data_IF_019753857702
#
_entry.id   IF_019753857702
#
_cell.length_a   1.000
_cell.length_b   1.000
_cell.length_c   1.000
_cell.angle_alpha   90.00
_cell.angle_beta   90.00
_cell.angle_gamma   90.00
#
_symmetry.space_group_name_H-M   'P 1'
#
loop_
_entity.id
_entity.type
_entity.pdbx_description
1 polymer ?
#
# COMPACT_ATOMS: atom_id res chain seq x y z
N UNK A 1 -23.63 -10.12 5.57
CA UNK A 1 -22.56 -9.48 5.92
C UNK A 1 -21.25 -8.82 4.94
N UNK A 2 -20.97 -7.59 4.94
CA UNK A 2 -20.28 -7.40 3.86
C UNK A 2 -18.92 -7.58 4.47
N UNK A 3 -18.15 -8.64 4.08
CA UNK A 3 -16.44 -8.48 4.18
C UNK A 3 -15.61 -7.43 3.74
N UNK A 4 -15.01 -6.91 4.57
CA UNK A 4 -13.66 -5.73 4.23
C UNK A 4 -12.46 -6.27 4.28
N UNK A 5 -11.74 -5.89 3.48
CA UNK A 5 -10.29 -6.48 4.01
C UNK A 5 -9.84 -4.84 3.59
N UNK A 6 -8.97 -4.30 4.61
CA UNK A 6 -8.68 -3.21 5.07
C UNK A 6 -6.76 -3.05 4.63
N UNK A 7 -6.37 -2.33 3.69
CA UNK A 7 -4.94 -2.77 2.92
C UNK A 7 -4.12 -1.37 3.64
N UNK A 8 -3.30 -1.77 4.62
CA UNK A 8 -2.86 -0.64 4.86
C UNK A 8 -1.27 -0.77 4.81
N UNK A 9 -0.74 0.30 4.34
CA UNK A 9 0.92 0.42 3.84
C UNK A 9 1.73 0.03 4.98
N UNK A 10 2.59 -0.32 5.29
CA UNK A 10 3.19 -0.76 6.30
C UNK A 10 5.42 -1.05 5.83
N UNK A 11 5.82 -0.91 6.81
CA UNK A 11 7.08 -1.72 6.33
C UNK A 11 7.56 -2.86 7.45
N UNK A 12 7.47 -3.87 6.61
CA UNK A 12 7.91 -5.24 6.94
C UNK A 12 9.42 -5.22 7.19
N UNK A 13 10.56 -5.63 7.98
CA UNK A 13 11.98 -6.17 7.47
C UNK A 13 12.91 -4.68 6.81
N UNK A 14 12.47 -3.73 6.94
CA UNK A 14 12.87 -2.77 6.13
C UNK A 14 12.35 -2.74 4.74
N UNK A 15 11.41 -3.48 4.27
CA UNK A 15 10.79 -3.33 3.00
C UNK A 15 9.62 -2.92 3.11
N UNK A 16 9.19 -2.07 1.88
CA UNK A 16 7.61 -1.93 2.03
C UNK A 16 6.81 -2.66 1.72
N UNK A 17 5.48 -3.18 2.63
CA UNK A 17 4.54 -4.35 2.43
C UNK A 17 3.16 -3.51 2.91
N UNK A 18 2.13 -3.98 2.26
CA UNK A 18 0.73 -3.65 2.61
C UNK A 18 0.29 -4.83 3.53
N UNK A 19 -0.22 -4.50 4.47
CA UNK A 19 -0.76 -5.63 5.20
C UNK A 19 -2.46 -5.51 5.16
N UNK A 20 -2.52 -6.46 5.28
CA UNK A 20 -4.44 -6.67 5.02
C UNK A 20 -4.85 -7.14 6.23
N UNK A 21 -5.78 -6.42 6.80
CA UNK A 21 -6.60 -6.20 8.14
C UNK A 21 -7.26 -6.68 7.84
N UNK A 22 -8.40 -7.76 8.42
CA UNK A 22 -9.17 -8.40 8.24
C UNK A 22 -10.13 -9.19 9.56
N UNK A 23 -11.24 -9.07 9.27
CA UNK A 23 -11.69 -10.22 10.68
C UNK A 23 -11.11 -11.78 10.12
N UNK A 24 -11.42 -12.77 11.21
CA UNK A 24 -11.21 -14.48 10.50
C UNK A 24 -11.96 -14.65 9.46
N UNK A 25 -11.58 -15.23 7.96
CA UNK A 25 -12.70 -15.96 7.44
C UNK A 25 -11.94 -16.61 6.54
N UNK A 26 -12.37 -17.59 6.76
CA UNK A 26 -11.79 -19.22 6.12
C UNK A 26 -11.97 -18.90 4.45
N UNK A 27 -12.77 -18.49 3.91
CA UNK A 27 -12.82 -17.83 2.30
C UNK A 27 -12.05 -16.78 1.96
N UNK A 28 -11.90 -15.78 2.53
CA UNK A 28 -11.04 -14.90 1.83
C UNK A 28 -9.76 -15.89 2.35
N UNK A 29 -8.98 -16.48 3.45
CA UNK A 29 -8.07 -16.71 3.19
C UNK A 29 -7.58 -17.96 2.40
N UNK A 30 -8.37 -18.75 2.00
CA UNK A 30 -8.40 -19.65 0.33
C UNK A 30 -7.97 -19.19 -0.69
N UNK A 31 -8.86 -17.46 -0.66
CA UNK A 31 -8.74 -16.74 -2.12
C UNK A 31 -7.42 -16.07 -1.89
N UNK A 32 -6.96 -15.47 -0.93
CA UNK A 32 -5.43 -15.19 -0.61
C UNK A 32 -3.92 -15.96 -0.92
N UNK A 33 -4.66 -17.29 -0.30
CA UNK A 33 -3.68 -18.15 -1.08
C UNK A 33 -3.70 -18.76 -1.77
N UNK A 34 -4.47 -19.06 -2.81
CA UNK A 34 -5.09 -18.90 -4.20
C UNK A 34 -3.65 -17.67 -5.16
N UNK A 35 -4.25 -16.30 -4.60
CA UNK A 35 -3.32 -15.51 -5.72
C UNK A 35 -2.17 -15.90 -5.36
N UNK A 36 -1.08 -16.70 -3.87
CA UNK A 36 0.24 -17.15 -3.77
C UNK A 36 1.46 -15.88 -3.96
N UNK A 37 0.81 -14.44 -3.43
CA UNK A 37 1.12 -13.37 -3.40
C UNK A 37 1.57 -12.58 -2.27
N UNK A 38 0.40 -13.34 -1.36
CA UNK A 38 0.31 -12.88 0.02
C UNK A 38 1.32 -14.00 1.19
N UNK A 39 1.78 -13.37 2.04
CA UNK A 39 2.77 -14.32 2.80
C UNK A 39 1.84 -14.16 4.76
N UNK A 40 1.77 -14.92 5.38
CA UNK A 40 1.71 -14.56 6.70
C UNK A 40 2.38 -13.80 7.48
N UNK A 41 2.41 -12.95 8.32
CA UNK A 41 3.54 -12.60 9.52
C UNK A 41 2.73 -13.39 10.77
N UNK A 42 3.27 -14.00 11.51
CA UNK A 42 2.74 -14.75 12.35
C UNK A 42 3.29 -13.94 13.88
N UNK A 43 3.86 -12.57 13.81
CA UNK A 43 4.28 -11.72 14.87
C UNK A 43 3.14 -10.73 14.83
N UNK A 44 2.58 -10.40 13.83
CA UNK A 44 1.03 -8.94 13.47
C UNK A 44 0.05 -9.71 13.60
N UNK A 45 0.12 -11.12 13.26
CA UNK A 45 -1.34 -11.71 12.84
C UNK A 45 -1.95 -11.43 11.92
N UNK A 46 -1.61 -10.82 10.18
CA UNK A 46 -1.70 -10.61 9.73
C UNK A 46 -1.08 -11.05 8.19
N UNK A 47 -1.90 -10.87 7.25
CA UNK A 47 -1.75 -10.89 6.08
C UNK A 47 -0.72 -9.80 5.45
N UNK A 48 0.15 -10.19 4.58
CA UNK A 48 1.16 -8.60 4.24
C UNK A 48 1.65 -9.32 2.27
N UNK A 49 1.38 -8.27 1.43
CA UNK A 49 1.96 -8.64 0.18
C UNK A 49 3.15 -7.60 -0.14
N UNK A 50 4.25 -8.15 -0.36
CA UNK A 50 5.44 -6.80 -0.87
C UNK A 50 5.23 -6.22 -1.55
N UNK A 51 5.14 -4.49 -1.22
CA UNK A 51 4.56 -3.31 -2.14
C UNK A 51 4.99 -3.83 -3.70
N UNK A 52 6.62 -4.55 -3.80
CA UNK A 52 6.60 -4.44 -5.28
C UNK A 52 5.63 -5.41 -5.73
N UNK A 53 5.19 -6.13 -5.80
CA UNK A 53 4.05 -7.57 -5.85
C UNK A 53 2.98 -7.29 -5.88
N UNK A 54 2.46 -6.00 -5.09
CA UNK A 54 1.10 -5.41 -4.98
C UNK A 54 0.60 -4.97 -6.03
N UNK A 55 -0.66 -5.25 -6.68
CA UNK A 55 -0.96 -4.85 -7.83
C UNK A 55 -2.84 -5.37 -7.15
N UNK A 56 -3.20 -3.55 -7.32
CA UNK A 56 -4.36 -3.26 -6.81
C UNK A 56 -5.85 -3.83 -7.77
N UNK A 57 -5.20 -3.67 -8.71
CA UNK A 57 -6.37 -3.88 -9.72
C UNK A 57 -6.77 -5.69 -10.08
N UNK A 58 -5.52 -6.64 -9.88
CA UNK A 58 -5.46 -7.95 -9.58
C UNK A 58 -6.40 -8.26 -8.54
N UNK A 59 -6.02 -7.22 -7.13
CA UNK A 59 -6.77 -8.01 -5.95
C UNK A 59 -8.02 -7.51 -6.02
N UNK A 60 -8.42 -6.52 -6.35
CA UNK A 60 -10.17 -5.79 -6.72
C UNK A 60 -10.46 -6.86 -7.58
N UNK A 61 -9.88 -7.23 -8.74
CA UNK A 61 -10.63 -8.12 -9.39
C UNK A 61 -11.18 -9.84 -8.71
N UNK A 62 -9.89 -9.90 -7.89
CA UNK A 62 -10.31 -11.45 -7.26
C UNK A 62 -10.58 -11.69 -6.03
N UNK A 63 -11.00 -10.61 -5.58
CA UNK A 63 -12.23 -10.25 -4.54
C UNK A 63 -13.83 -9.70 -5.27
N UNK A 64 -13.61 -9.36 -5.99
CA UNK A 64 -14.78 -8.99 -6.68
C UNK A 64 -16.00 -9.67 -6.63
N UNK A 65 -17.39 -9.28 -6.19
CA UNK A 65 -18.09 -10.05 -5.57
C UNK A 65 -18.00 -11.19 -4.30
N UNK A 66 -16.83 -11.11 -3.82
CA UNK A 66 -16.21 -12.30 -2.24
C UNK A 66 -16.17 -10.76 -1.44
N UNK A 67 -15.37 -9.74 -1.15
CA UNK A 67 -15.14 -8.76 -0.31
C UNK A 67 -15.06 -7.53 -1.07
N UNK A 68 -14.91 -6.02 -0.16
CA UNK A 68 -14.66 -4.60 -0.55
C UNK A 68 -13.42 -5.22 -0.34
N UNK A 69 -12.02 -4.48 -1.07
CA UNK A 69 -11.12 -3.95 -0.91
C UNK A 69 -10.78 -2.45 -0.66
N UNK A 70 -10.89 -2.12 0.74
CA UNK A 70 -10.61 -0.63 1.15
C UNK A 70 -9.08 -0.58 0.80
N UNK A 71 -8.86 0.22 -0.34
CA UNK A 71 -7.28 0.87 -0.43
C UNK A 71 -7.03 2.72 0.31
N UNK A 72 -8.39 2.92 1.10
CA UNK A 72 -8.43 4.48 1.57
C UNK A 72 -6.85 4.95 1.88
N UNK A 73 -6.59 3.69 2.81
CA UNK A 73 -4.97 3.82 3.52
C UNK A 73 -4.03 4.30 2.55
N UNK A 74 -3.58 3.53 1.43
CA UNK A 74 -2.94 3.26 0.81
C UNK A 74 -2.48 4.34 -0.23
N UNK A 75 -3.25 5.24 -0.36
CA UNK A 75 -3.66 6.50 -1.46
C UNK A 75 -3.31 7.94 -0.70
N UNK A 76 -3.09 7.31 0.82
CA UNK A 76 -1.79 8.64 1.03
C UNK A 76 -0.98 8.64 1.57
N UNK A 77 -0.12 7.72 0.95
CA UNK A 77 1.69 7.91 0.25
C UNK A 77 2.11 8.43 -0.44
N UNK A 78 1.12 8.67 -1.91
CA UNK A 78 1.39 9.22 -2.86
C UNK A 78 1.79 10.47 -3.63
N UNK A 79 1.01 11.18 -2.55
CA UNK A 79 0.85 12.72 -2.77
C UNK A 79 2.28 13.37 -2.57
N UNK A 80 3.71 13.24 -3.03
CA UNK A 80 4.93 14.02 -2.45
C UNK A 80 5.97 13.50 -3.14
N UNK A 81 5.87 12.79 -4.05
CA UNK A 81 7.07 12.46 -5.31
C UNK A 81 6.32 12.82 -6.84
N UNK A 82 6.54 14.32 -7.01
CA UNK A 82 6.66 14.58 -9.07
C UNK A 82 5.48 16.37 -9.04
N UNK A 83 4.92 16.56 -7.59
CA UNK A 83 4.66 18.06 -8.08
C UNK A 83 5.69 19.00 -6.88
N UNK A 84 7.19 19.01 -7.45
CA UNK A 84 7.81 20.11 -7.05
C UNK A 84 7.44 21.15 -8.44
N UNK A 85 7.49 21.91 -8.45
CA UNK A 85 7.67 23.20 -9.27
C UNK A 85 9.33 23.60 -8.68
N UNK A 86 9.92 22.62 -9.39
CA UNK A 86 11.80 22.98 -9.63
C UNK A 86 12.16 23.82 -10.05
N UNK A 87 11.60 25.42 -9.95
CA UNK A 87 12.12 26.46 -10.27
C UNK A 87 11.79 27.93 -9.92
N UNK A 88 12.07 28.35 -9.42
CA UNK A 88 12.90 30.33 -9.00
C UNK A 88 13.44 30.54 -8.13
N UNK A 89 12.93 30.31 -6.84
CA UNK A 89 13.73 30.63 -5.34
C UNK A 89 15.10 30.59 -5.56
N UNK A 90 15.76 29.46 -5.73
CA UNK A 90 17.13 29.47 -5.18
C UNK A 90 18.06 30.02 -6.21
N UNK A 91 17.57 30.26 -7.55
CA UNK A 91 18.50 31.77 -8.28
C UNK A 91 18.88 32.83 -7.36
N UNK A 92 17.51 33.54 -6.53
CA UNK A 92 17.71 34.50 -5.89
C UNK A 92 18.69 34.87 -4.91
N UNK A 93 19.08 33.39 -4.23
CA UNK A 93 19.86 33.34 -2.88
C UNK A 93 21.22 33.39 -3.42
N UNK A 94 21.56 32.98 -4.39
CA UNK A 94 23.27 33.00 -4.49
C UNK A 94 23.97 34.21 -5.17
N UNK A 95 22.93 35.18 -5.59
CA UNK A 95 23.70 36.75 -5.87
C UNK A 95 23.83 37.36 -5.04
N UNK A 96 23.37 37.22 -3.62
CA UNK A 96 23.84 37.81 -2.58
C UNK A 96 24.75 38.22 -1.54
N UNK A 97 25.91 36.66 -2.34
CA UNK A 97 27.22 36.71 -1.76
C UNK A 97 27.93 37.00 -2.39
N UNK A 98 28.04 37.60 -3.59
CA UNK A 98 29.21 38.12 -4.42
C UNK A 98 29.19 39.51 -4.99
N UNK A 99 29.54 40.53 -3.83
CA UNK A 99 30.00 41.77 -3.80
C UNK A 99 31.46 41.25 -4.45
#
# INVERSE_FOLDING_TARGET
MEKVIVCEPGIHRKTEVVFLDFGYNETLIAVLKKTGMTMWSQTQRKWYILKQNFDAGKLKSVFAGIAIIDDSKLKLRNNNINDSPVNDEIKAGLEKFRE
#
